data_IF_449644321695
#
_entry.id   IF_449644321695
#
_cell.length_a   1.000
_cell.length_b   1.000
_cell.length_c   1.000
_cell.angle_alpha   90.00
_cell.angle_beta   90.00
_cell.angle_gamma   90.00
#
_symmetry.space_group_name_H-M   'P 1'
#
loop_
_entity.id
_entity.type
_entity.pdbx_description
1 polymer ?
#
# COMPACT_ATOMS: atom_id res chain seq x y z
N UNK A 1 -20.32 7.22 3.48
CA UNK A 1 -20.00 8.10 4.15
C UNK A 1 -19.52 6.98 5.71
N UNK A 2 -18.42 6.60 6.05
CA UNK A 2 -18.03 6.19 7.17
C UNK A 2 -18.45 7.07 8.70
N UNK A 3 -19.17 6.52 8.90
CA UNK A 3 -19.36 7.54 10.28
C UNK A 3 -18.52 6.93 11.61
N UNK A 4 -17.11 7.85 11.83
CA UNK A 4 -16.36 7.04 12.75
C UNK A 4 -17.06 7.45 13.95
N UNK A 5 -17.58 6.63 15.04
CA UNK A 5 -17.81 6.81 16.23
C UNK A 5 -17.00 6.69 17.15
N UNK A 6 -16.37 7.08 17.81
CA UNK A 6 -15.84 7.18 18.91
C UNK A 6 -16.50 6.34 20.00
N UNK A 7 -16.17 5.32 20.15
CA UNK A 7 -16.83 4.36 21.45
C UNK A 7 -15.51 4.01 22.58
N UNK A 8 -16.34 3.95 23.75
CA UNK A 8 -15.41 4.23 24.56
C UNK A 8 -14.94 2.45 25.02
N UNK A 9 -13.82 2.31 25.28
CA UNK A 9 -13.49 0.36 25.39
C UNK A 9 -14.14 0.20 26.69
N UNK A 10 -14.80 -0.41 26.69
CA UNK A 10 -15.25 -1.51 28.15
C UNK A 10 -14.38 -3.26 27.88
N UNK A 11 -14.16 -3.70 29.37
CA UNK A 11 -13.92 -4.95 29.15
C UNK A 11 -14.96 -6.16 28.56
N UNK A 12 -16.04 -5.62 27.81
CA UNK A 12 -17.10 -6.85 27.50
C UNK A 12 -16.99 -7.05 26.17
N UNK A 13 -17.56 -5.53 25.37
CA UNK A 13 -17.51 -6.03 24.01
C UNK A 13 -16.13 -5.55 23.15
N UNK A 14 -15.87 -4.21 24.09
CA UNK A 14 -14.38 -3.18 23.51
C UNK A 14 -13.43 -3.24 23.99
N UNK A 15 -12.28 -4.38 23.78
CA UNK A 15 -11.41 -4.40 24.87
C UNK A 15 -10.40 -3.40 24.90
N UNK A 16 -9.37 -3.02 25.66
CA UNK A 16 -8.27 -1.89 25.16
C UNK A 16 -7.30 -2.77 24.20
N UNK A 17 -7.16 -1.96 23.61
CA UNK A 17 -6.30 -2.97 22.29
C UNK A 17 -4.61 -2.46 23.22
N UNK A 18 -4.01 -4.09 23.02
CA UNK A 18 -2.85 -4.01 23.55
C UNK A 18 -2.10 -4.50 22.20
N UNK A 19 -0.74 -3.79 22.19
CA UNK A 19 0.31 -4.46 21.43
C UNK A 19 1.82 -4.77 21.77
N UNK A 20 2.28 -5.81 21.70
CA UNK A 20 3.71 -6.30 21.62
C UNK A 20 4.67 -6.21 20.53
N UNK A 21 5.85 -5.83 20.69
CA UNK A 21 6.24 -5.83 19.21
C UNK A 21 8.09 -6.23 19.66
N UNK A 22 8.58 -7.00 18.97
CA UNK A 22 10.31 -7.31 18.90
C UNK A 22 10.45 -7.34 17.18
N UNK A 23 11.98 -6.25 17.47
CA UNK A 23 12.77 -6.10 15.73
C UNK A 23 14.16 -6.49 16.42
N UNK A 24 14.60 -7.03 15.13
CA UNK A 24 16.17 -7.08 15.12
C UNK A 24 16.67 -6.00 13.56
N UNK A 25 17.71 -5.22 13.99
CA UNK A 25 17.99 -4.33 13.13
C UNK A 25 20.01 -4.57 12.73
N UNK A 26 20.27 -4.09 11.82
CA UNK A 26 21.87 -4.63 11.16
C UNK A 26 21.82 -3.00 10.20
N UNK A 27 22.92 -2.23 10.75
CA UNK A 27 22.76 -1.12 9.34
C UNK A 27 24.48 -1.25 9.11
N UNK A 28 24.61 -0.72 8.00
CA UNK A 28 25.93 -0.64 7.73
C UNK A 28 26.56 0.73 6.65
N UNK A 29 26.94 1.82 7.54
CA UNK A 29 27.11 2.50 6.59
C UNK A 29 28.37 3.53 6.66
N UNK A 30 28.98 3.21 5.21
CA UNK A 30 30.62 3.41 4.97
C UNK A 30 30.73 3.64 3.10
N UNK A 31 31.38 4.64 3.12
CA UNK A 31 31.93 4.86 1.65
C UNK A 31 30.16 5.56 0.57
N UNK A 32 29.86 5.78 1.30
CA UNK A 32 28.59 6.31 0.65
C UNK A 32 27.63 5.03 0.20
N UNK A 33 27.64 3.67 0.79
CA UNK A 33 26.89 2.61 1.15
C UNK A 33 26.36 2.43 2.41
N UNK A 34 24.94 2.51 2.05
CA UNK A 34 23.99 2.30 2.97
C UNK A 34 22.94 1.62 2.95
N UNK A 35 23.20 0.32 4.25
CA UNK A 35 22.59 -1.09 3.96
C UNK A 35 21.77 -1.06 5.45
N UNK A 36 20.57 -1.48 5.27
CA UNK A 36 19.64 -1.67 6.47
C UNK A 36 18.79 -2.76 6.26
N UNK A 37 18.97 -3.63 7.29
CA UNK A 37 18.14 -4.85 7.39
C UNK A 37 17.80 -5.23 8.58
N UNK A 38 16.73 -5.05 8.91
CA UNK A 38 15.25 -5.40 9.99
C UNK A 38 14.57 -6.53 9.68
N UNK A 39 14.31 -7.12 10.85
CA UNK A 39 13.07 -8.03 10.77
C UNK A 39 12.53 -7.58 12.31
N UNK A 40 11.03 -7.78 11.96
CA UNK A 40 10.07 -7.99 13.52
C UNK A 40 8.99 -8.57 13.58
N UNK A 41 8.78 -8.84 14.71
CA UNK A 41 7.05 -9.37 14.54
C UNK A 41 6.82 -8.91 15.76
N UNK A 42 5.53 -8.54 15.40
CA UNK A 42 3.93 -7.85 16.31
C UNK A 42 3.07 -8.48 16.39
N UNK A 43 2.58 -8.61 18.08
CA UNK A 43 1.12 -9.18 17.76
C UNK A 43 0.96 -8.00 18.63
N UNK A 44 -1.15 -8.25 18.10
CA UNK A 44 -2.14 -6.91 18.12
C UNK A 44 -3.23 -8.11 19.10
N UNK A 45 -3.51 -7.58 20.30
CA UNK A 45 -4.95 -8.30 20.95
C UNK A 45 -5.89 -6.97 21.64
N UNK A 46 -7.34 -7.29 21.46
CA UNK A 46 -8.24 -7.15 21.12
C UNK A 46 -8.80 -5.58 20.26
N UNK A 47 -8.49 -6.14 19.06
CA UNK A 47 -8.91 -5.72 17.85
C UNK A 47 -10.39 -6.23 17.75
N UNK A 48 -11.18 -5.57 16.81
CA UNK A 48 -12.60 -6.11 16.49
C UNK A 48 -12.83 -6.42 15.41
N UNK A 49 -13.88 -6.90 14.72
CA UNK A 49 -14.02 -6.67 13.26
C UNK A 49 -14.11 -5.48 13.39
N UNK A 50 -15.03 -4.80 13.75
CA UNK A 50 -15.83 -3.29 13.37
C UNK A 50 -14.44 -2.20 13.43
N UNK A 51 -13.17 -2.35 13.91
CA UNK A 51 -12.29 -1.85 14.46
C UNK A 51 -10.75 -2.14 13.07
N UNK A 52 -11.14 -3.31 12.48
CA UNK A 52 -10.68 -3.77 11.78
C UNK A 52 -11.20 -2.91 9.76
N UNK A 53 -12.27 -2.36 10.08
CA UNK A 53 -13.01 -1.82 8.94
C UNK A 53 -13.00 -2.94 7.86
N UNK A 54 -14.19 -3.91 8.25
CA UNK A 54 -14.52 -5.11 7.07
C UNK A 54 -15.49 -4.68 6.77
N UNK A 55 -15.43 -4.08 5.13
CA UNK A 55 -17.02 -3.91 4.65
C UNK A 55 -17.77 -4.81 3.92
N UNK A 56 -18.00 -6.35 4.22
CA UNK A 56 -17.99 -7.53 3.60
C UNK A 56 -19.31 -8.50 4.78
N UNK A 57 -19.10 -9.39 4.86
CA UNK A 57 -20.31 -10.27 5.69
C UNK A 57 -19.80 -10.03 7.06
N UNK A 58 -18.83 -9.30 7.62
CA UNK A 58 -18.49 -9.20 9.12
C UNK A 58 -19.10 -7.07 9.43
N UNK A 59 -19.24 -6.47 8.80
CA UNK A 59 -19.52 -5.32 8.53
C UNK A 59 -20.00 -5.26 9.91
N UNK A 60 -21.16 -5.77 10.11
CA UNK A 60 -22.26 -5.72 11.51
C UNK A 60 -21.71 -6.93 12.16
N UNK A 61 -20.89 -7.38 12.53
CA UNK A 61 -20.30 -8.52 13.45
C UNK A 61 -19.73 -7.85 14.50
N UNK A 62 -19.59 -7.47 15.96
CA UNK A 62 -18.64 -7.03 16.49
C UNK A 62 -18.06 -8.37 17.13
N UNK A 63 -16.81 -8.94 16.85
CA UNK A 63 -16.08 -9.73 17.46
C UNK A 63 -14.62 -8.92 17.85
N UNK A 64 -14.50 -10.05 18.89
CA UNK A 64 -13.22 -9.73 19.69
C UNK A 64 -11.76 -10.88 18.78
N UNK A 65 -10.56 -10.33 18.48
CA UNK A 65 -9.64 -10.84 18.35
C UNK A 65 -8.04 -10.12 18.30
N UNK A 66 -7.43 -10.28 17.26
CA UNK A 66 -6.02 -10.17 17.93
C UNK A 66 -5.55 -10.56 16.18
N UNK A 67 -4.47 -10.13 16.09
CA UNK A 67 -3.68 -10.32 14.87
C UNK A 67 -1.98 -10.13 15.15
N UNK A 68 -1.25 -10.67 14.18
CA UNK A 68 0.01 -10.67 13.91
C UNK A 68 0.52 -10.52 12.92
N UNK A 69 1.88 -9.84 12.95
CA UNK A 69 2.47 -9.19 11.38
C UNK A 69 4.28 -9.93 11.88
N UNK A 70 4.78 -10.68 11.02
CA UNK A 70 6.17 -10.87 10.63
C UNK A 70 6.74 -10.44 9.67
N UNK A 71 7.83 -9.64 9.80
CA UNK A 71 8.01 -9.18 8.31
C UNK A 71 9.73 -8.61 7.91
N UNK A 72 10.03 -8.45 7.62
CA UNK A 72 11.68 -7.93 6.79
C UNK A 72 11.33 -6.81 6.09
N UNK A 73 12.67 -5.93 6.08
CA UNK A 73 12.32 -4.96 5.56
C UNK A 73 14.03 -4.68 4.93
N UNK A 74 14.56 -4.46 4.22
CA UNK A 74 15.81 -4.23 3.19
C UNK A 74 15.56 -3.04 2.52
N UNK A 75 17.13 -2.33 3.41
CA UNK A 75 17.39 -0.93 2.51
C UNK A 75 18.47 -0.69 1.72
N UNK A 76 18.72 -0.90 0.13
CA UNK A 76 20.49 -0.30 0.41
C UNK A 76 19.72 0.71 -0.67
N UNK A 77 21.57 1.79 -0.08
CA UNK A 77 21.58 3.16 -0.98
C UNK A 77 22.98 3.14 -1.28
N UNK A 78 22.81 3.43 -2.54
CA UNK A 78 24.66 4.09 -3.22
C UNK A 78 24.42 5.02 -3.68
N UNK A 79 25.66 5.92 -2.92
CA UNK A 79 25.81 7.39 -3.09
C UNK A 79 26.76 7.29 -4.49
N UNK A 80 27.00 7.53 -5.36
CA UNK A 80 28.19 7.67 -6.50
C UNK A 80 28.04 9.50 -6.46
N UNK A 81 29.34 9.64 -7.45
CA UNK A 81 30.01 11.01 -7.43
C UNK A 81 28.31 11.97 -8.16
N UNK A 82 28.17 11.63 -9.08
CA UNK A 82 27.10 12.77 -9.60
C UNK A 82 25.30 12.46 -9.59
N UNK A 83 25.24 11.24 -8.91
CA UNK A 83 23.97 10.53 -8.28
C UNK A 83 23.83 9.71 -7.09
N UNK A 84 22.76 9.00 -7.33
CA UNK A 84 22.34 8.04 -6.27
C UNK A 84 21.31 6.94 -6.85
N UNK A 85 21.68 5.51 -6.19
CA UNK A 85 20.78 4.63 -6.51
C UNK A 85 20.08 4.34 -5.38
N UNK A 86 18.72 3.27 -4.92
CA UNK A 86 18.29 2.92 -4.01
C UNK A 86 17.68 1.85 -4.34
N UNK A 87 17.57 0.62 -3.37
CA UNK A 87 16.50 -0.38 -3.49
C UNK A 87 16.18 0.09 -1.82
N UNK A 88 14.82 -0.56 -1.95
CA UNK A 88 13.96 -1.13 -0.74
C UNK A 88 13.18 -2.32 -1.00
N UNK A 89 12.90 -3.42 -0.17
CA UNK A 89 12.03 -4.40 -0.21
C UNK A 89 11.80 -4.65 1.16
N UNK A 90 10.31 -5.10 1.41
CA UNK A 90 9.38 -4.95 2.21
C UNK A 90 9.19 -6.67 1.75
N UNK A 91 9.53 -7.52 2.66
CA UNK A 91 8.56 -9.06 2.96
C UNK A 91 7.75 -8.70 4.48
N UNK A 92 6.35 -8.64 4.11
CA UNK A 92 5.19 -8.85 5.65
C UNK A 92 4.26 -10.01 4.83
N UNK A 93 3.97 -10.75 6.04
CA UNK A 93 3.12 -11.70 6.34
C UNK A 93 2.07 -11.36 8.10
N UNK A 94 0.98 -10.68 7.73
CA UNK A 94 -0.13 -10.22 8.47
C UNK A 94 -1.49 -11.02 8.51
N UNK A 95 -1.81 -11.56 9.57
CA UNK A 95 -3.43 -12.68 9.43
C UNK A 95 -3.77 -11.86 11.00
N UNK A 96 -4.86 -11.74 10.71
CA UNK A 96 -6.21 -11.74 11.85
C UNK A 96 -6.14 -13.12 12.58
N UNK A 97 -6.97 -13.23 13.73
CA UNK A 97 -7.51 -14.54 14.25
C UNK A 97 -8.68 -14.12 15.43
N UNK A 98 -9.46 -14.43 14.74
CA UNK A 98 -11.16 -14.20 15.43
C UNK A 98 -11.80 -15.90 15.25
N UNK A 99 -11.99 -16.37 16.82
CA UNK A 99 -12.18 -17.34 17.23
C UNK A 99 -14.09 -17.76 17.13
N UNK A 100 -14.38 -16.83 16.98
CA UNK A 100 -15.37 -16.96 16.86
C UNK A 100 -16.54 -16.63 15.33
N UNK A 101 -15.17 -16.25 14.92
CA UNK A 101 -15.60 -16.45 13.09
C UNK A 101 -15.65 -17.87 12.49
N UNK A 102 -16.45 -17.69 11.72
CA UNK A 102 -16.46 -19.36 10.56
C UNK A 102 -14.99 -19.97 10.46
N UNK A 103 -13.99 -18.80 9.66
CA UNK A 103 -12.88 -18.70 9.36
C UNK A 103 -12.17 -17.77 10.25
N UNK A 104 -11.69 -18.66 11.44
CA UNK A 104 -10.79 -18.30 12.87
C UNK A 104 -9.24 -17.71 12.66
N UNK A 105 -8.69 -18.20 11.15
CA UNK A 105 -7.79 -16.93 10.75
C UNK A 105 -7.50 -17.06 9.20
N UNK A 106 -7.38 -15.76 8.75
CA UNK A 106 -7.25 -15.44 7.37
C UNK A 106 -6.25 -13.82 7.40
N UNK A 107 -5.92 -13.87 5.96
CA UNK A 107 -4.84 -12.48 5.87
C UNK A 107 -5.40 -11.20 6.41
N UNK A 108 -5.06 -10.40 6.98
CA UNK A 108 -5.11 -8.80 7.15
C UNK A 108 -5.68 -8.21 5.92
N UNK A 109 -6.04 -7.32 6.08
CA UNK A 109 -6.51 -6.05 5.28
C UNK A 109 -5.47 -5.88 4.17
N UNK A 110 -4.60 -5.29 4.95
CA UNK A 110 -3.18 -4.80 5.09
C UNK A 110 -1.51 -5.55 4.37
N UNK A 111 -2.30 -7.23 4.36
CA UNK A 111 -0.90 -7.85 4.11
C UNK A 111 -0.18 -7.97 2.51
N UNK A 112 -0.17 -6.82 1.84
CA UNK A 112 0.75 -6.86 0.67
C UNK A 112 2.19 -7.74 1.38
N UNK A 113 2.23 -9.06 0.81
CA UNK A 113 3.14 -9.94 1.26
C UNK A 113 4.81 -9.38 0.80
N UNK A 114 4.79 -8.81 -0.69
CA UNK A 114 6.00 -8.20 -1.24
C UNK A 114 5.61 -6.63 -1.54
N UNK A 115 6.58 -6.27 -1.47
CA UNK A 115 6.82 -4.46 -1.88
C UNK A 115 8.21 -3.98 -2.19
N UNK A 116 8.56 -3.68 -3.64
CA UNK A 116 9.73 -3.46 -3.88
C UNK A 116 10.10 -2.30 -4.88
N UNK A 117 10.83 -1.24 -4.40
CA UNK A 117 11.05 0.40 -4.58
C UNK A 117 12.52 0.37 -5.16
N UNK A 118 12.61 0.73 -6.38
CA UNK A 118 13.26 1.05 -6.93
C UNK A 118 13.62 2.43 -7.24
N UNK A 119 15.07 3.14 -6.91
CA UNK A 119 15.30 4.92 -7.27
C UNK A 119 16.83 4.84 -8.19
N UNK A 120 16.93 5.87 -9.07
CA UNK A 120 18.05 6.32 -9.30
C UNK A 120 18.33 7.36 -10.07
N UNK A 121 18.94 8.42 -9.32
CA UNK A 121 18.73 9.56 -10.14
C UNK A 121 20.37 10.18 -10.49
N UNK A 122 20.99 10.55 -11.41
CA UNK A 122 22.16 11.11 -12.02
C UNK A 122 22.14 12.81 -12.99
N UNK A 123 22.67 13.24 -12.43
CA UNK A 123 23.13 14.72 -12.72
C UNK A 123 24.09 14.65 -13.83
N UNK A 124 24.28 15.24 -14.75
CA UNK A 124 24.77 15.76 -16.03
C UNK A 124 25.07 17.38 -15.95
N UNK A 125 26.29 18.14 -15.45
CA UNK A 125 25.99 19.19 -15.72
C UNK A 125 24.87 20.07 -14.50
N UNK A 126 24.04 20.84 -15.86
CA UNK A 126 22.75 21.12 -14.81
C UNK A 126 21.83 20.67 -15.12
N UNK A 127 21.65 19.35 -16.24
CA UNK A 127 20.87 18.46 -16.40
C UNK A 127 20.62 17.31 -14.97
N UNK A 128 19.29 17.22 -13.85
CA UNK A 128 19.04 16.16 -13.46
C UNK A 128 18.12 15.11 -14.08
N UNK A 129 18.87 13.52 -13.84
CA UNK A 129 17.54 12.72 -14.41
C UNK A 129 17.51 11.96 -13.28
N UNK A 130 15.82 11.32 -13.47
CA UNK A 130 15.52 10.25 -12.17
C UNK A 130 14.46 9.49 -12.98
N UNK A 131 14.74 7.92 -12.26
CA UNK A 131 13.96 7.34 -12.79
C UNK A 131 13.35 6.36 -11.79
N UNK A 132 12.24 6.08 -11.09
CA UNK A 132 11.62 5.53 -9.72
C UNK A 132 10.85 4.05 -10.53
N UNK A 133 11.00 2.84 -9.60
CA UNK A 133 9.59 1.70 -9.74
C UNK A 133 9.23 1.61 -8.65
N UNK A 134 8.06 1.59 -8.36
CA UNK A 134 7.02 0.77 -7.47
C UNK A 134 6.91 -1.10 -8.04
N UNK A 135 6.93 -2.00 -7.29
CA UNK A 135 5.93 -2.83 -7.29
C UNK A 135 5.53 -3.31 -6.11
N UNK A 136 4.13 -3.89 -5.76
CA UNK A 136 4.22 -5.03 -5.07
C UNK A 136 3.13 -5.79 -4.82
N UNK A 137 2.79 -6.76 -4.34
CA UNK A 137 1.69 -8.14 -4.21
C UNK A 137 0.62 -6.84 -4.34
N UNK A 138 -0.80 -7.64 -5.01
CA UNK A 138 -1.78 -6.95 -4.47
C UNK A 138 -2.57 -7.44 -2.94
N UNK A 139 -3.08 -6.66 -2.43
CA UNK A 139 -4.31 -6.29 -1.14
C UNK A 139 -5.01 -7.37 -1.19
N UNK A 140 -5.31 -8.33 -0.15
CA UNK A 140 -6.05 -9.39 0.19
C UNK A 140 -7.59 -8.70 -0.27
N UNK A 141 -8.24 -9.86 -0.89
CA UNK A 141 -9.68 -9.61 -1.12
C UNK A 141 -10.62 -10.53 -0.93
N UNK A 142 -11.95 -10.18 -0.57
CA UNK A 142 -13.26 -11.23 -0.26
C UNK A 142 -13.93 -10.83 -1.49
N UNK A 143 -13.81 -12.49 -2.16
CA UNK A 143 -14.41 -12.04 -3.91
C UNK A 143 -16.34 -13.12 -3.29
N UNK A 144 -17.51 -12.75 -4.05
CA UNK A 144 -18.09 -13.18 -3.98
C UNK A 144 -18.22 -14.47 -4.82
N UNK A 145 -19.16 -15.58 -3.91
CA UNK A 145 -19.45 -17.08 -4.54
C UNK A 145 -19.90 -17.20 -5.90
N UNK A 146 -19.11 -17.57 -6.86
CA UNK A 146 -18.92 -17.68 -8.23
C UNK A 146 -20.89 -18.68 -8.65
N UNK A 147 -21.65 -18.35 -9.37
CA UNK A 147 -22.77 -18.94 -9.21
C UNK A 147 -23.77 -19.08 -8.11
N UNK A 148 -23.38 -18.12 -7.02
CA UNK A 148 -24.41 -17.86 -5.93
C UNK A 148 -24.20 -16.82 -5.32
N UNK A 149 -24.08 -15.81 -5.88
CA UNK A 149 -23.11 -14.25 -5.82
C UNK A 149 -24.48 -13.52 -4.58
N UNK A 150 -25.56 -13.55 -4.24
CA UNK A 150 -26.47 -12.78 -3.61
C UNK A 150 -27.29 -14.09 -3.06
N UNK A 151 -27.49 -13.95 -1.82
CA UNK A 151 -28.06 -14.70 -0.67
C UNK A 151 -28.82 -13.83 0.06
N UNK A 152 -29.83 -13.70 0.57
CA UNK A 152 -30.45 -13.49 1.83
C UNK A 152 -30.59 -11.95 1.70
N UNK A 153 -30.63 -11.21 0.03
CA UNK A 153 -30.79 -10.05 -0.23
C UNK A 153 -29.52 -9.20 -0.22
N UNK A 154 -28.78 -9.93 0.12
CA UNK A 154 -26.93 -9.86 0.41
C UNK A 154 -26.11 -10.46 -0.69
N UNK A 155 -24.95 -10.00 -0.36
CA UNK A 155 -23.98 -10.63 -1.20
C UNK A 155 -22.70 -11.93 -0.62
N UNK A 156 -23.05 -12.53 -1.10
CA UNK A 156 -22.79 -14.14 -0.54
C UNK A 156 -21.25 -13.99 -0.80
N UNK A 157 -20.37 -13.81 -0.07
CA UNK A 157 -18.49 -14.01 -0.21
C UNK A 157 -18.23 -15.41 0.54
N UNK A 158 -17.42 -15.30 -0.85
CA UNK A 158 -15.86 -16.30 -0.27
C UNK A 158 -15.75 -16.03 1.42
N UNK A 159 -14.14 -17.16 1.36
CA UNK A 159 -13.07 -17.00 2.42
C UNK A 159 -13.02 -15.84 2.72
N UNK A 160 -12.89 -15.02 3.76
CA UNK A 160 -12.37 -13.90 4.41
C UNK A 160 -10.89 -13.96 3.18
N UNK A 161 -10.96 -12.86 2.55
CA UNK A 161 -9.47 -12.16 2.36
C UNK A 161 -8.47 -13.75 1.71
N UNK A 162 -9.27 -14.80 1.06
CA UNK A 162 -9.03 -15.60 0.35
C UNK A 162 -8.28 -15.27 -1.09
N UNK A 163 -8.46 -14.48 -1.26
CA UNK A 163 -8.03 -14.00 -2.77
C UNK A 163 -7.63 -12.97 -2.50
N UNK A 164 -6.69 -12.22 -3.82
CA UNK A 164 -6.08 -11.21 -3.90
C UNK A 164 -6.24 -9.82 -5.32
N UNK A 165 -5.90 -8.63 -5.14
CA UNK A 165 -5.85 -8.08 -6.27
C UNK A 165 -4.67 -8.39 -6.84
N UNK A 166 -5.21 -7.76 -8.35
CA UNK A 166 -3.78 -8.06 -9.46
C UNK A 166 -2.55 -6.98 -8.74
N UNK A 167 -1.27 -7.84 -8.85
CA UNK A 167 0.07 -7.22 -8.29
C UNK A 167 -0.03 -5.69 -9.41
N UNK A 168 0.03 -4.10 -8.27
CA UNK A 168 0.50 -2.99 -8.71
C UNK A 168 1.96 -2.97 -9.17
N UNK A 169 2.12 -2.14 -10.27
CA UNK A 169 3.57 -2.01 -10.62
C UNK A 169 3.27 -0.21 -11.56
N UNK A 170 3.99 0.33 -11.48
CA UNK A 170 4.71 1.70 -12.15
C UNK A 170 6.25 2.03 -11.96
N UNK A 171 6.56 2.55 -13.35
CA UNK A 171 7.78 3.22 -13.73
C UNK A 171 7.45 5.01 -14.08
N UNK A 172 8.46 5.87 -13.30
CA UNK A 172 8.21 7.03 -13.21
C UNK A 172 9.41 7.63 -13.81
N UNK A 173 9.48 8.80 -14.72
CA UNK A 173 10.94 9.10 -15.23
C UNK A 173 10.01 10.48 -14.70
N UNK A 174 11.72 11.48 -14.38
CA UNK A 174 11.75 13.39 -14.53
C UNK A 174 13.05 13.50 -15.06
N UNK A 175 13.34 14.65 -15.32
CA UNK A 175 14.19 15.87 -15.78
C UNK A 175 13.91 17.07 -15.03
N UNK A 176 15.36 17.41 -14.51
CA UNK A 176 15.36 18.52 -14.62
C UNK A 176 16.32 19.73 -15.08
N UNK A 177 16.09 20.70 -15.66
CA UNK A 177 17.51 21.36 -16.17
C UNK A 177 17.59 22.98 -15.24
N UNK A 178 18.76 23.47 -14.77
CA UNK A 178 18.78 24.34 -14.30
C UNK A 178 20.01 25.33 -15.33
N UNK A 179 19.28 26.61 -14.68
CA UNK A 179 20.00 27.76 -15.78
C UNK A 179 19.82 29.03 -15.40
N UNK A 180 20.67 29.73 -15.81
CA UNK A 180 21.00 30.95 -14.78
C UNK A 180 19.76 31.96 -15.77
N UNK A 181 19.12 32.99 -15.15
CA UNK A 181 18.33 34.09 -15.94
C UNK A 181 18.64 35.39 -15.36
N UNK A 182 19.42 35.61 -16.01
CA UNK A 182 20.59 36.46 -15.38
C UNK A 182 21.45 36.97 -13.78
N UNK A 183 21.65 37.81 -13.83
CA UNK A 183 22.87 37.84 -12.74
C UNK A 183 22.08 37.08 -11.25
N UNK A 184 21.30 37.65 -10.75
CA UNK A 184 20.65 37.15 -9.57
C UNK A 184 19.57 36.20 -9.73
N UNK A 185 19.56 35.74 -10.53
CA UNK A 185 18.35 34.39 -10.65
C UNK A 185 18.22 33.25 -11.25
N UNK A 186 18.10 32.39 -10.83
CA UNK A 186 17.89 30.68 -11.22
C UNK A 186 16.89 30.39 -11.77
N UNK A 187 16.92 29.55 -13.27
CA UNK A 187 15.22 29.08 -13.21
C UNK A 187 15.57 27.61 -13.25
N UNK A 188 14.24 27.36 -12.84
CA UNK A 188 14.31 25.10 -13.28
C UNK A 188 13.34 24.94 -14.44
N UNK A 189 13.63 24.37 -14.98
CA UNK A 189 12.30 23.63 -15.69
C UNK A 189 12.33 22.04 -15.67
N UNK A 190 11.52 21.38 -15.06
CA UNK A 190 11.08 20.14 -14.41
C UNK A 190 9.70 19.80 -15.33
N UNK A 191 10.33 18.27 -15.81
CA UNK A 191 9.38 17.70 -17.13
C UNK A 191 9.12 16.08 -15.83
N UNK A 192 8.28 15.64 -16.10
CA UNK A 192 8.13 14.07 -15.50
C UNK A 192 6.93 13.36 -16.36
N UNK A 193 7.23 12.16 -16.72
CA UNK A 193 6.31 11.25 -16.64
C UNK A 193 5.78 10.57 -15.81
N UNK A 194 4.76 9.84 -15.60
CA UNK A 194 4.38 9.10 -14.35
C UNK A 194 3.21 8.06 -15.14
N UNK A 195 3.96 7.32 -14.57
CA UNK A 195 2.97 5.58 -15.31
C UNK A 195 3.54 5.35 -16.78
N UNK A 196 5.08 5.19 -16.83
CA UNK A 196 5.29 4.88 -18.11
C UNK A 196 5.17 3.86 -19.02
N UNK A 197 4.81 2.86 -18.01
CA UNK A 197 3.78 1.69 -18.88
C UNK A 197 2.58 2.21 -19.18
N UNK A 198 2.06 3.14 -18.89
CA UNK A 198 0.41 2.76 -18.75
C UNK A 198 -0.17 1.92 -18.40
N UNK A 199 0.43 1.68 -17.48
CA UNK A 199 -0.28 0.09 -16.64
C UNK A 199 -1.93 0.34 -15.83
N UNK A 200 -3.16 -0.02 -16.08
CA UNK A 200 -4.13 0.48 -15.51
C UNK A 200 -3.63 -0.58 -14.05
N UNK A 201 -3.36 0.11 -13.33
CA UNK A 201 -3.43 -0.40 -11.77
C UNK A 201 -5.03 -0.20 -11.24
N UNK A 202 -4.88 -1.08 -10.24
CA UNK A 202 -6.12 -1.63 -9.52
C UNK A 202 -5.86 -0.89 -8.01
N UNK A 203 -6.56 0.23 -7.66
CA UNK A 203 -6.28 0.53 -5.99
C UNK A 203 -6.82 0.25 -5.24
N UNK A 204 -7.89 0.21 -5.65
CA UNK A 204 -9.34 -0.82 -4.81
C UNK A 204 -10.25 -1.06 -5.48
N UNK A 205 -10.78 -2.36 -5.22
CA UNK A 205 -11.98 -3.14 -5.61
C UNK A 205 -13.16 -3.43 -4.44
N UNK A 206 -14.48 -3.44 -5.17
CA UNK A 206 -15.39 -3.65 -4.13
C UNK A 206 -16.75 -4.52 -4.60
N UNK A 207 -17.59 -5.13 -4.46
CA UNK A 207 -18.37 -5.36 -4.93
C UNK A 207 -20.09 -4.69 -4.35
N UNK A 208 -20.86 -4.88 -5.53
CA UNK A 208 -22.09 -4.32 -5.06
C UNK A 208 -23.71 -5.42 -6.11
N UNK A 209 -24.41 -5.41 -5.46
CA UNK A 209 -25.80 -5.83 -6.19
C UNK A 209 -26.33 -5.02 -7.28
N UNK A 210 -26.37 -5.72 -8.49
CA UNK A 210 -26.64 -4.88 -10.01
C UNK A 210 -28.16 -4.85 -9.56
N UNK A 211 -28.59 -3.06 -9.90
CA UNK A 211 -29.76 -2.75 -9.49
C UNK A 211 -30.70 -3.20 -10.77
N UNK A 212 -30.31 -3.35 -11.46
CA UNK A 212 -30.85 -4.26 -13.57
C UNK A 212 -31.01 -5.81 -12.66
N UNK A 213 -30.30 -6.33 -12.71
CA UNK A 213 -30.22 -7.86 -12.18
C UNK A 213 -30.29 -8.61 -10.54
N UNK A 214 -30.89 -8.39 -9.71
CA UNK A 214 -30.71 -8.20 -7.97
C UNK A 214 -30.09 -9.89 -8.03
N UNK A 215 -30.24 -10.67 -8.48
CA UNK A 215 -29.48 -12.00 -8.52
C UNK A 215 -27.69 -11.63 -8.80
N UNK A 216 -27.53 -10.92 -9.54
CA UNK A 216 -25.78 -10.72 -9.92
C UNK A 216 -25.10 -9.54 -9.08
N UNK A 217 -23.77 -9.81 -8.83
CA UNK A 217 -22.95 -8.68 -8.29
C UNK A 217 -22.42 -8.36 -9.16
N UNK A 218 -21.96 -6.98 -9.01
CA UNK A 218 -21.11 -6.14 -10.13
C UNK A 218 -19.91 -5.78 -9.64
N UNK A 219 -18.61 -6.48 -9.90
CA UNK A 219 -17.41 -5.97 -9.43
C UNK A 219 -17.49 -4.53 -10.06
N UNK A 220 -16.39 -3.61 -9.03
CA UNK A 220 -16.12 -2.40 -9.45
C UNK A 220 -14.84 -2.07 -9.11
N UNK A 221 -14.08 -1.82 -10.11
CA UNK A 221 -12.75 -1.74 -10.30
C UNK A 221 -12.09 -0.16 -9.57
N UNK A 222 -11.55 0.56 -8.65
CA UNK A 222 -10.79 2.03 -9.19
C UNK A 222 -9.31 1.93 -9.49
N UNK A 223 -9.35 2.44 -10.33
CA UNK A 223 -7.68 2.24 -10.88
C UNK A 223 -6.82 3.76 -10.47
N UNK A 224 -6.00 3.65 -10.85
CA UNK A 224 -4.90 4.67 -10.70
C UNK A 224 -5.02 5.10 -11.92
N UNK A 225 -4.44 6.30 -12.21
CA UNK A 225 -3.95 7.34 -13.14
C UNK A 225 -3.25 6.89 -14.49
N UNK A 226 -3.39 6.55 -15.50
CA UNK A 226 -2.50 6.40 -16.73
C UNK A 226 -1.11 6.62 -16.83
N UNK A 227 -0.78 7.11 -17.91
CA UNK A 227 0.38 7.91 -18.12
C UNK A 227 -0.11 9.48 -18.18
N UNK A 228 0.85 10.34 -17.15
CA UNK A 228 0.49 11.22 -17.05
C UNK A 228 1.50 12.44 -16.47
N UNK A 229 1.81 12.92 -17.66
CA UNK A 229 2.68 14.15 -18.27
C UNK A 229 2.77 14.86 -17.37
N UNK A 230 3.92 15.59 -16.41
CA UNK A 230 3.48 16.65 -15.76
C UNK A 230 4.97 17.74 -16.01
N UNK A 231 4.85 19.31 -15.77
CA UNK A 231 5.45 20.05 -16.14
C UNK A 231 5.71 21.32 -14.74
N UNK A 232 6.99 21.49 -14.77
CA UNK A 232 7.29 22.54 -13.20
C UNK A 232 8.19 23.68 -13.94
N UNK A 233 7.90 24.83 -13.77
CA UNK A 233 9.09 25.83 -13.37
C UNK A 233 9.09 26.40 -12.44
N UNK A 234 9.94 26.69 -11.49
CA UNK A 234 10.69 27.31 -10.58
C UNK A 234 11.47 28.77 -10.93
N UNK A 235 11.23 29.77 -10.27
CA UNK A 235 12.15 30.80 -10.44
C UNK A 235 12.63 31.07 -8.80
N UNK A 236 14.78 31.04 -8.89
CA UNK A 236 15.20 31.26 -7.21
C UNK A 236 15.87 32.73 -7.62
N UNK A 237 15.55 33.57 -6.47
CA UNK A 237 16.06 34.99 -6.57
C UNK A 237 16.89 34.59 -5.32
N UNK A 238 17.94 34.83 -5.69
CA UNK A 238 19.55 35.05 -4.48
C UNK A 238 19.36 36.47 -4.29
#
# INVERSE_FOLDING_TARGET
IEKRRWQLSNNESIPVITSKQVSLGLSYNQKGFLVNAVSFYKKVNGITTQSQGFLDRYEFTRQSGNYDATGVDLLFRKQLHSGSTWFSYSYLNSNYFFNELPETKFPSNFDITHALTLGANYSINRLLLAIGANWRTGKPLTRPIVNNEVADGGINYKNENGDRQDAYSRIDFSSRYEFNWGENTKMQIGLALWNLLNRDNTINTYYRIDASEPDQVQEVKESSLGITPNASIRLIFN
#
